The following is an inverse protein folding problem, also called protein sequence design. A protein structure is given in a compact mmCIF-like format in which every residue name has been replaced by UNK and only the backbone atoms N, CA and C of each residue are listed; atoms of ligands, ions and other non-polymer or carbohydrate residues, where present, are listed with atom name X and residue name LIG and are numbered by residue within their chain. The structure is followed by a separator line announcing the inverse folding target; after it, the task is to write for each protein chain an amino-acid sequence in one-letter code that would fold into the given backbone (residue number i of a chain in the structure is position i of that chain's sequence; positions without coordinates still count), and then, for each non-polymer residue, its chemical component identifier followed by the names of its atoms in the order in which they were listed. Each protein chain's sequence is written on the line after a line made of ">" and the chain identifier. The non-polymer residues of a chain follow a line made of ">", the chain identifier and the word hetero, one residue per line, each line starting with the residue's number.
data_IF_363169617177
#
_entry.id   IF_363169617177
#
_cell.length_a   1.000
_cell.length_b   1.000
_cell.length_c   1.000
_cell.angle_alpha   90.00
_cell.angle_beta   90.00
_cell.angle_gamma   90.00
#
_symmetry.space_group_name_H-M   'P 1'
#
loop_
_entity.id
_entity.type
_entity.pdbx_description
1 polymer ?
#
# COMPACT_ATOMS: atom_id res chain seq x y z
N UNK A 1 19.83 2.99 6.45
CA UNK A 1 20.19 4.33 6.08
C UNK A 1 18.37 4.45 5.76
N UNK A 2 17.87 3.41 6.07
CA UNK A 2 16.17 3.46 5.10
C UNK A 2 15.44 3.62 5.99
N UNK A 3 15.48 3.07 7.51
CA UNK A 3 14.85 3.68 8.48
C UNK A 3 14.73 5.01 8.92
N UNK A 4 16.15 5.71 9.03
CA UNK A 4 16.55 6.95 8.86
C UNK A 4 15.72 7.89 8.10
N UNK A 5 16.00 7.72 6.93
CA UNK A 5 15.55 8.73 6.01
C UNK A 5 13.72 8.91 6.34
N UNK A 6 12.99 7.37 6.30
CA UNK A 6 11.45 7.57 6.78
C UNK A 6 10.85 8.49 8.04
N UNK A 7 11.84 7.69 9.39
CA UNK A 7 11.96 8.60 10.41
C UNK A 7 12.11 10.39 10.09
N UNK A 8 13.11 10.80 9.50
CA UNK A 8 13.22 12.04 9.18
C UNK A 8 12.16 12.78 8.52
N UNK A 9 11.65 11.92 7.18
CA UNK A 9 10.45 12.75 7.16
C UNK A 9 9.18 12.96 7.88
N UNK A 10 9.06 11.77 8.54
CA UNK A 10 7.91 11.58 9.79
C UNK A 10 8.06 12.59 10.89
N UNK A 11 9.22 13.25 11.29
CA UNK A 11 10.19 14.01 12.16
C UNK A 11 9.59 15.81 11.21
N UNK A 12 8.75 16.18 10.43
CA UNK A 12 9.07 17.56 9.32
C UNK A 12 7.64 18.14 9.87
N UNK A 13 7.93 19.37 10.15
CA UNK A 13 6.59 20.08 10.63
C UNK A 13 5.77 20.09 9.20
N UNK A 14 5.64 19.51 7.82
CA UNK A 14 4.86 19.02 7.10
C UNK A 14 4.45 17.75 6.80
N UNK A 15 3.41 17.74 6.03
CA UNK A 15 3.18 16.10 6.09
C UNK A 15 4.05 15.65 4.95
N UNK A 16 4.27 14.03 4.74
CA UNK A 16 4.74 13.94 3.49
C UNK A 16 3.81 13.34 3.02
N UNK A 17 3.88 13.82 1.55
CA UNK A 17 2.88 13.27 0.48
C UNK A 17 3.09 12.37 0.17
N UNK A 18 2.14 11.74 0.08
CA UNK A 18 1.92 9.88 -1.04
C UNK A 18 1.81 10.38 -2.09
N UNK A 19 2.17 9.35 -3.27
CA UNK A 19 1.54 8.97 -4.76
C UNK A 19 -0.28 9.00 -4.54
N UNK A 20 -0.34 8.44 -5.71
CA UNK A 20 -1.96 8.10 -5.90
C UNK A 20 -1.96 6.74 -5.98
N UNK A 21 -3.05 6.49 -6.91
CA UNK A 21 -3.38 4.87 -7.60
C UNK A 21 -2.72 4.95 -8.79
N UNK A 22 -2.26 3.81 -8.58
CA UNK A 22 -1.20 3.57 -9.91
C UNK A 22 -1.82 2.73 -10.91
N UNK A 23 -2.89 1.82 -10.53
CA UNK A 23 -3.80 1.37 -11.21
C UNK A 23 -4.83 2.49 -12.09
N UNK A 24 -5.75 3.82 -11.66
CA UNK A 24 -5.70 4.37 -12.11
C UNK A 24 -4.38 5.78 -13.06
N UNK A 25 -3.29 5.69 -12.13
CA UNK A 25 -2.48 6.49 -13.80
C UNK A 25 -2.18 5.55 -14.84
N UNK A 26 -2.11 4.50 -14.61
CA UNK A 26 -1.67 2.96 -15.67
C UNK A 26 -2.75 3.42 -16.75
N UNK A 27 -3.83 3.27 -16.50
CA UNK A 27 -5.30 3.03 -16.86
C UNK A 27 -5.12 4.65 -18.07
N UNK A 28 -4.90 5.72 -16.94
CA UNK A 28 -4.78 7.02 -17.67
C UNK A 28 -3.84 6.96 -19.15
N UNK A 29 -2.75 6.68 -18.83
CA UNK A 29 -1.91 6.31 -19.69
C UNK A 29 -2.06 5.33 -21.15
N UNK A 30 -3.27 4.54 -20.95
CA UNK A 30 -4.20 3.56 -22.03
C UNK A 30 -3.45 1.92 -21.45
N UNK A 31 -2.76 1.56 -20.82
CA UNK A 31 -2.55 0.35 -20.05
C UNK A 31 -3.91 -0.34 -19.88
N UNK A 32 -3.94 -1.72 -20.37
CA UNK A 32 -5.10 -2.90 -19.82
C UNK A 32 -4.51 -3.08 -18.51
N UNK A 33 -4.69 -3.04 -17.73
CA UNK A 33 -5.37 -4.01 -16.12
C UNK A 33 -6.22 -4.31 -15.91
N UNK A 34 -7.10 -5.03 -16.50
CA UNK A 34 -8.70 -5.33 -16.06
C UNK A 34 -8.35 -6.88 -16.13
N UNK A 35 -6.84 -7.30 -15.90
CA UNK A 35 -6.65 -8.91 -15.71
C UNK A 35 -6.80 -9.41 -13.88
N UNK A 36 -6.30 -10.66 -13.75
CA UNK A 36 -5.88 -10.82 -12.45
C UNK A 36 -5.04 -10.49 -11.92
N UNK A 37 -3.86 -9.72 -12.55
CA UNK A 37 -2.71 -9.79 -11.40
C UNK A 37 -2.85 -7.82 -11.56
N UNK A 38 -3.31 -7.24 -12.09
CA UNK A 38 -3.77 -5.73 -12.29
C UNK A 38 -2.37 -5.38 -12.67
N UNK A 39 -2.18 -4.34 -12.04
CA UNK A 39 -0.64 -3.55 -12.28
C UNK A 39 0.31 -4.33 -12.21
N UNK A 40 0.42 -5.55 -11.48
CA UNK A 40 1.15 -6.73 -11.12
C UNK A 40 1.88 -7.67 -12.37
N UNK A 41 0.88 -7.31 -12.98
CA UNK A 41 1.00 -8.22 -14.91
C UNK A 41 1.78 -7.02 -15.52
N UNK A 42 1.89 -5.42 -15.73
CA UNK A 42 2.93 -4.79 -16.25
C UNK A 42 4.41 -4.80 -15.72
N UNK A 43 4.31 -5.88 -15.06
CA UNK A 43 5.94 -6.50 -14.36
C UNK A 43 6.83 -6.84 -15.13
N UNK A 44 5.77 -7.87 -16.19
CA UNK A 44 6.26 -8.56 -17.29
C UNK A 44 6.03 -8.37 -18.64
N UNK A 45 4.93 -7.35 -18.60
CA UNK A 45 4.62 -7.22 -20.16
C UNK A 45 4.97 -5.81 -20.47
N UNK A 46 5.19 -4.73 -19.61
CA UNK A 46 5.15 -3.64 -19.91
C UNK A 46 5.63 -2.51 -18.29
N UNK A 47 7.10 -2.93 -18.13
CA UNK A 47 7.92 -2.46 -17.05
C UNK A 47 7.67 -0.97 -17.36
N UNK A 48 8.00 -0.46 -18.34
CA UNK A 48 8.64 1.30 -18.76
C UNK A 48 6.82 1.68 -18.34
N UNK A 49 5.77 1.09 -18.35
CA UNK A 49 4.60 2.35 -18.23
C UNK A 49 4.72 2.32 -16.56
N UNK A 50 5.29 1.07 -15.96
CA UNK A 50 4.96 1.53 -14.04
C UNK A 50 6.01 2.68 -14.07
N UNK A 51 7.46 2.85 -14.76
CA UNK A 51 8.40 4.13 -14.26
C UNK A 51 7.90 5.00 -14.72
N UNK A 52 7.03 5.16 -16.01
CA UNK A 52 6.52 6.51 -16.45
C UNK A 52 5.16 7.05 -15.78
N UNK A 53 4.39 6.32 -14.98
CA UNK A 53 3.49 6.44 -13.88
C UNK A 53 3.88 6.85 -12.33
N UNK A 54 5.19 6.56 -12.05
CA UNK A 54 5.85 6.62 -10.73
C UNK A 54 6.03 8.19 -10.99
N UNK A 55 6.58 8.32 -12.24
CA UNK A 55 7.45 9.62 -12.89
C UNK A 55 6.55 10.80 -12.16
N UNK A 56 5.17 10.73 -13.12
CA UNK A 56 4.22 11.54 -13.32
C UNK A 56 3.53 11.67 -11.56
N UNK A 57 3.24 10.82 -10.49
CA UNK A 57 3.21 11.44 -9.49
C UNK A 57 4.52 12.13 -8.75
N UNK A 58 5.82 11.91 -9.07
CA UNK A 58 6.67 12.50 -8.24
C UNK A 58 7.13 14.01 -8.95
N UNK A 59 6.77 13.90 -10.19
CA UNK A 59 6.52 14.98 -10.72
C UNK A 59 5.21 16.24 -10.68
N UNK A 60 4.36 15.12 -9.91
CA UNK A 60 3.01 16.46 -9.41
C UNK A 60 3.60 16.31 -7.71
N UNK A 61 4.57 16.03 -7.33
CA UNK A 61 4.97 16.28 -6.23
C UNK A 61 4.99 15.69 -5.04
N UNK A 62 5.00 14.06 -5.13
CA UNK A 62 4.93 13.25 -4.13
C UNK A 62 6.41 12.50 -4.00
N UNK A 63 6.49 12.52 -2.58
CA UNK A 63 8.06 12.74 -1.96
C UNK A 63 7.93 11.30 -1.44
N UNK A 64 6.82 10.38 -1.59
CA UNK A 64 6.86 8.58 -1.21
C UNK A 64 6.13 7.90 -2.04
N UNK A 65 6.48 7.40 -3.32
CA UNK A 65 6.26 6.38 -4.21
C UNK A 65 6.21 4.62 -3.79
N UNK A 66 4.91 4.19 -3.92
CA UNK A 66 4.31 3.05 -3.50
C UNK A 66 4.84 1.95 -5.05
N UNK A 67 5.54 0.44 -4.69
CA UNK A 67 5.71 0.00 -5.74
C UNK A 67 4.59 -1.09 -6.27
N UNK A 68 4.91 -1.20 -7.75
CA UNK A 68 3.61 -1.83 -8.47
C UNK A 68 3.63 -3.81 -8.02
N UNK A 69 3.32 -3.90 -6.57
CA UNK A 69 3.71 -4.89 -5.83
C UNK A 69 2.01 -4.83 -4.44
N UNK A 70 1.48 -4.56 -4.87
CA UNK A 70 0.16 -4.50 -4.01
C UNK A 70 -0.59 -5.71 -3.82
N UNK A 71 -0.61 -6.51 -5.25
CA UNK A 71 -1.41 -7.42 -5.53
C UNK A 71 -0.29 -8.78 -5.40
N UNK A 72 0.73 -8.41 -5.97
CA UNK A 72 1.30 -9.34 -6.33
C UNK A 72 2.13 -10.65 -5.32
N UNK A 73 2.13 -11.64 -5.54
CA UNK A 73 2.06 -12.80 -4.55
C UNK A 73 2.89 -13.98 -5.26
N UNK A 74 3.45 -15.12 -4.59
CA UNK A 74 3.49 -16.21 -5.37
C UNK A 74 2.35 -16.90 -5.67
N UNK A 75 1.40 -17.12 -4.57
CA UNK A 75 0.40 -17.55 -5.13
C UNK A 75 -0.67 -16.93 -6.55
N UNK A 76 -0.43 -15.85 -6.35
CA UNK A 76 -0.81 -14.72 -7.79
C UNK A 76 -0.64 -15.27 -8.55
N UNK A 77 0.74 -15.42 -8.97
CA UNK A 77 1.71 -15.45 -9.98
C UNK A 77 1.87 -17.11 -10.43
N UNK A 78 1.25 -17.40 -9.32
CA UNK A 78 1.13 -19.19 -9.88
C UNK A 78 -0.36 -19.56 -10.54
N UNK A 79 -0.97 -18.61 -10.27
CA UNK A 79 -2.44 -18.69 -11.13
C UNK A 79 -2.24 -18.45 -12.84
N UNK A 80 -0.72 -17.68 -12.88
CA UNK A 80 -0.69 -17.63 -14.23
C UNK A 80 0.23 -18.32 -14.41
N UNK A 81 0.80 -19.38 -13.86
CA UNK A 81 1.94 -20.51 -14.32
C UNK A 81 3.33 -20.12 -14.36
N UNK A 82 3.60 -18.81 -13.44
CA UNK A 82 4.92 -18.70 -13.30
C UNK A 82 5.16 -19.38 -11.51
N UNK A 83 6.53 -19.95 -12.01
CA UNK A 83 7.57 -20.28 -10.35
C UNK A 83 7.89 -19.26 -9.30
N UNK A 84 7.64 -19.67 -7.99
CA UNK A 84 8.11 -19.13 -6.58
C UNK A 84 9.22 -18.11 -6.98
N UNK A 85 10.08 -18.53 -7.81
CA UNK A 85 11.35 -17.60 -8.38
C UNK A 85 11.31 -16.99 -9.52
N UNK A 86 10.42 -16.99 -10.19
CA UNK A 86 9.86 -16.24 -10.99
C UNK A 86 8.94 -15.02 -10.78
N UNK A 87 7.67 -15.38 -9.62
CA UNK A 87 7.30 -14.23 -8.61
C UNK A 87 8.25 -13.54 -7.77
N UNK A 88 9.10 -14.21 -6.97
CA UNK A 88 9.75 -13.74 -6.34
C UNK A 88 10.88 -12.12 -7.48
N UNK A 89 10.93 -12.51 -8.64
CA UNK A 89 12.40 -11.94 -9.23
C UNK A 89 10.87 -10.73 -10.04
N UNK A 90 9.78 -10.85 -10.33
CA UNK A 90 8.61 -9.53 -10.41
C UNK A 90 8.69 -9.00 -9.54
N UNK A 91 8.33 -9.23 -7.70
CA UNK A 91 8.00 -9.07 -6.76
C UNK A 91 9.45 -7.91 -6.68
N UNK A 92 10.81 -8.36 -6.83
CA UNK A 92 11.95 -7.14 -6.69
C UNK A 92 12.04 -6.32 -7.83
N UNK A 93 11.79 -6.48 -8.99
CA UNK A 93 11.80 -5.52 -10.00
C UNK A 93 10.56 -4.67 -9.54
N UNK A 94 10.02 -4.91 -9.29
CA UNK A 94 8.82 -3.73 -8.26
C UNK A 94 9.25 -3.10 -8.01
N UNK A 95 10.55 -2.91 -7.13
CA UNK A 95 11.01 -2.04 -6.14
C UNK A 95 11.82 -1.42 -6.87
N UNK A 96 13.34 -2.02 -8.00
CA UNK A 96 13.96 -2.15 -8.92
C UNK A 96 13.02 -0.13 -9.72
N UNK A 97 11.82 -1.12 -10.04
CA UNK A 97 11.39 0.19 -11.22
C UNK A 97 11.28 0.91 -10.59
N UNK A 98 10.50 1.22 -9.41
CA UNK A 98 10.53 2.52 -8.59
C UNK A 98 11.95 2.91 -8.09
N UNK A 99 12.57 2.52 -7.79
CA UNK A 99 13.68 2.90 -7.50
C UNK A 99 14.38 3.91 -8.73
N UNK A 100 14.38 3.58 -10.00
CA UNK A 100 14.22 3.77 -11.25
C UNK A 100 13.83 5.05 -11.38
N UNK A 101 12.30 4.92 -11.40
CA UNK A 101 11.63 6.28 -11.32
C UNK A 101 12.03 7.45 -10.30
N UNK A 102 12.74 7.02 -9.09
CA UNK A 102 13.29 7.86 -8.43
C UNK A 102 14.61 8.85 -8.80
N UNK A 103 15.31 7.54 -9.33
CA UNK A 103 16.74 8.06 -9.36
C UNK A 103 16.43 9.38 -11.24
N UNK A 104 15.84 8.78 -11.92
CA UNK A 104 15.57 9.39 -12.78
C UNK A 104 14.88 10.93 -12.99
N UNK A 105 13.33 10.64 -11.81
CA UNK A 105 13.21 12.48 -11.26
C UNK A 105 14.45 12.96 -10.41
N UNK A 106 15.66 12.27 -9.79
CA UNK A 106 16.79 13.34 -9.16
C UNK A 106 17.47 13.81 -10.40
N UNK A 107 18.00 12.80 -11.39
CA UNK A 107 18.53 13.80 -12.68
C UNK A 107 18.04 14.55 -13.38
N UNK A 108 16.45 14.08 -12.89
CA UNK A 108 16.09 15.74 -13.74
C UNK A 108 15.88 16.84 -13.01
N UNK A 109 15.85 17.06 -11.88
CA UNK A 109 15.48 17.48 -10.50
C UNK A 109 16.42 17.87 -9.71
N UNK A 110 17.96 18.68 -10.04
CA UNK A 110 19.87 18.36 -9.42
C UNK A 110 19.43 19.40 -8.03
N UNK A 111 18.17 20.25 -8.34
CA UNK A 111 17.93 21.03 -6.74
C UNK A 111 16.82 20.46 -5.96
N UNK A 112 16.46 19.10 -6.21
CA UNK A 112 15.06 19.00 -5.39
C UNK A 112 15.63 18.88 -3.86
N UNK A 113 14.85 19.76 -2.72
CA UNK A 113 15.13 19.44 -1.50
C UNK A 113 15.10 18.17 -0.54
N UNK A 114 14.40 17.03 -1.02
CA UNK A 114 13.85 16.34 -0.61
C UNK A 114 14.53 14.71 -1.67
N UNK A 115 14.51 13.90 -1.18
CA UNK A 115 15.12 12.15 -1.95
C UNK A 115 13.78 11.37 -1.69
N UNK A 116 12.54 11.66 -2.75
CA UNK A 116 11.52 10.75 -2.30
C UNK A 116 12.29 9.11 -1.91
N UNK A 117 11.05 8.96 -1.26
CA UNK A 117 10.97 7.61 -0.53
C UNK A 117 10.51 6.59 -1.66
N UNK A 118 10.86 4.85 -1.60
CA UNK A 118 10.03 3.80 -2.25
C UNK A 118 9.73 3.15 -1.10
N UNK A 119 8.45 2.78 -1.09
CA UNK A 119 7.37 2.22 -0.25
C UNK A 119 6.88 0.77 -0.69
N UNK A 120 8.11 -0.01 -0.74
CA UNK A 120 6.87 -1.28 -1.11
C UNK A 120 5.63 -2.00 -0.34
N UNK A 121 4.75 -1.57 -1.44
CA UNK A 121 3.44 -2.33 -1.42
C UNK A 121 3.10 -3.74 -1.25
N UNK A 122 2.29 -3.85 0.31
CA UNK A 122 1.60 -4.92 0.55
C UNK A 122 0.26 -5.20 0.94
N UNK A 123 -0.58 -5.70 -0.17
CA UNK A 123 -2.09 -5.31 0.09
C UNK A 123 -2.48 -7.05 0.61
N UNK A 124 -3.24 -6.87 1.57
CA UNK A 124 -4.10 -8.10 2.01
C UNK A 124 -4.63 -9.17 1.12
N UNK A 125 -4.69 -10.36 2.07
CA UNK A 125 -4.93 -11.70 1.30
C UNK A 125 -6.09 -11.70 0.06
N UNK A 126 -7.19 -10.77 0.58
CA UNK A 126 -8.08 -10.65 -0.15
C UNK A 126 -7.86 -10.14 -1.70
N UNK A 127 -6.79 -9.41 -1.52
CA UNK A 127 -6.64 -8.64 -2.65
C UNK A 127 -6.06 -9.39 -3.82
N UNK A 128 -5.51 -10.43 -3.37
CA UNK A 128 -5.03 -11.72 -4.52
C UNK A 128 -6.10 -12.55 -5.25
N UNK A 129 -7.01 -12.55 -4.55
CA UNK A 129 -8.63 -13.67 -4.67
C UNK A 129 -9.31 -12.84 -5.86
N UNK A 130 -8.78 -11.59 -6.18
CA UNK A 130 -9.86 -10.70 -7.41
C UNK A 130 -11.15 -10.74 -7.42
N UNK A 131 -11.73 -11.18 -6.21
CA UNK A 131 -12.97 -11.69 -5.85
C UNK A 131 -13.93 -10.30 -5.56
N UNK A 132 -13.50 -9.06 -4.73
CA UNK A 132 -13.71 -8.52 -3.82
C UNK A 132 -12.98 -8.49 -2.28
N UNK A 133 -13.09 -9.55 -2.09
CA UNK A 133 -12.91 -9.98 -0.62
C UNK A 133 -11.75 -9.02 0.08
N UNK A 134 -11.29 -8.09 -0.14
CA UNK A 134 -9.98 -7.20 0.71
C UNK A 134 -11.25 -6.26 0.97
N UNK A 135 -12.53 -6.02 0.44
CA UNK A 135 -13.73 -4.90 1.08
C UNK A 135 -14.66 -6.17 1.78
N UNK A 136 -13.98 -6.98 2.44
CA UNK A 136 -15.27 -7.76 2.93
C UNK A 136 -14.75 -8.60 4.34
N UNK A 137 -13.34 -8.91 4.23
CA UNK A 137 -12.57 -9.08 5.26
C UNK A 137 -12.30 -10.35 5.89
N UNK A 138 -13.52 -11.20 5.52
CA UNK A 138 -13.53 -12.52 5.56
C UNK A 138 -13.67 -13.43 5.01
N UNK A 139 -12.37 -13.89 4.66
CA UNK A 139 -11.59 -14.47 3.51
C UNK A 139 -11.95 -16.45 3.90
N UNK A 140 -12.79 -17.00 5.18
CA UNK A 140 -12.65 -18.17 5.65
C UNK A 140 -11.59 -18.92 5.94
N UNK A 141 -10.40 -18.13 5.53
CA UNK A 141 -8.73 -18.81 5.62
C UNK A 141 -8.12 -19.02 7.24
N UNK A 142 -7.25 -19.73 7.59
CA UNK A 142 -7.10 -19.43 9.10
C UNK A 142 -5.74 -18.77 9.30
N UNK A 143 -5.99 -18.16 10.24
CA UNK A 143 -4.85 -17.05 10.66
C UNK A 143 -3.25 -17.74 10.16
N UNK A 144 -2.93 -19.24 10.12
CA UNK A 144 -2.16 -19.56 9.66
C UNK A 144 -1.24 -19.75 8.25
N UNK A 145 -2.71 -19.87 7.70
CA UNK A 145 -2.75 -19.67 6.01
C UNK A 145 -2.34 -18.01 5.59
N UNK A 146 -2.58 -17.01 6.48
CA UNK A 146 -2.36 -15.60 6.37
C UNK A 146 -1.30 -15.65 6.76
N UNK A 147 -0.28 -15.97 7.57
CA UNK A 147 0.91 -15.67 7.74
C UNK A 147 1.70 -16.44 7.27
N UNK A 148 1.73 -17.58 6.32
CA UNK A 148 2.55 -18.52 5.50
C UNK A 148 2.25 -17.61 4.10
N UNK A 149 1.31 -17.10 3.77
CA UNK A 149 1.17 -15.87 2.58
C UNK A 149 2.01 -14.74 3.21
N UNK A 150 1.07 -13.51 3.83
CA UNK A 150 2.57 -12.99 4.33
C UNK A 150 4.22 -12.59 4.54
N UNK A 151 4.52 -14.17 5.21
CA UNK A 151 5.71 -14.08 5.67
C UNK A 151 6.90 -14.43 4.88
N UNK A 152 6.35 -14.63 3.43
CA UNK A 152 7.16 -15.14 2.17
C UNK A 152 7.50 -13.43 1.60
N UNK A 153 6.52 -12.97 1.44
CA UNK A 153 6.44 -11.58 0.74
C UNK A 153 6.91 -10.11 1.87
N UNK A 154 7.10 -10.28 2.71
CA UNK A 154 7.72 -9.51 4.26
C UNK A 154 8.84 -9.46 4.07
N UNK A 155 9.43 -10.80 4.37
CA UNK A 155 10.87 -11.15 4.03
C UNK A 155 12.11 -10.74 3.06
N UNK A 156 11.18 -11.35 1.61
CA UNK A 156 11.27 -10.80 0.73
C UNK A 156 11.70 -9.42 0.67
N UNK A 157 10.74 -8.57 0.51
CA UNK A 157 10.81 -6.99 0.61
C UNK A 157 11.68 -6.19 2.07
N UNK A 158 11.38 -6.83 2.68
CA UNK A 158 12.92 -6.53 4.04
C UNK A 158 14.04 -6.83 3.65
N UNK A 159 14.53 -7.84 2.48
CA UNK A 159 15.61 -7.32 2.20
C UNK A 159 16.05 -6.91 0.74
N UNK A 160 14.98 -5.95 0.31
CA UNK A 160 15.26 -5.47 -0.66
C UNK A 160 16.17 -3.97 -0.61
N UNK A 161 15.95 -3.25 -1.52
CA UNK A 161 16.22 -1.74 -1.68
C UNK A 161 15.57 -0.27 -1.30
N UNK A 162 14.36 -1.09 -0.94
CA UNK A 162 13.02 -0.22 -0.36
C UNK A 162 13.61 0.67 1.17
N UNK A 163 12.56 1.58 1.08
CA UNK A 163 12.87 2.33 2.04
C UNK A 163 12.01 2.37 3.60
N UNK A 164 10.59 1.84 2.90
CA UNK A 164 9.67 1.53 3.97
C UNK A 164 8.91 0.17 3.07
N UNK A 165 8.10 -0.51 4.26
CA UNK A 165 6.91 -1.49 3.82
C UNK A 165 5.80 -0.62 3.76
N UNK A 166 5.17 -0.61 3.08
CA UNK A 166 3.53 0.19 2.77
C UNK A 166 2.36 -1.00 3.07
N UNK A 167 2.12 -1.35 3.43
CA UNK A 167 2.06 -2.87 4.57
C UNK A 167 -0.08 -2.22 4.58
N UNK A 168 -1.07 -2.47 3.39
CA UNK A 168 -2.35 -1.42 3.05
C UNK A 168 -3.47 -2.23 3.02
N UNK A 169 -4.68 -1.19 3.10
CA UNK A 169 -5.80 -1.90 2.86
C UNK A 169 -6.35 -3.12 3.84
N UNK A 170 -5.69 -3.38 4.97
CA UNK A 170 -5.96 -4.39 5.56
C UNK A 170 -7.47 -4.28 6.13
N UNK A 171 -8.20 -5.47 6.01
CA UNK A 171 -9.73 -5.33 6.11
C UNK A 171 -10.04 -5.68 7.74
N UNK A 172 -9.22 -7.07 8.54
CA UNK A 172 -9.69 -7.47 9.57
C UNK A 172 -8.16 -7.26 10.24
N UNK A 173 -9.08 -7.41 12.17
CA UNK A 173 -8.47 -7.47 12.96
C UNK A 173 -7.41 -8.95 12.90
N UNK A 174 -7.94 -9.97 12.11
CA UNK A 174 -7.10 -11.11 12.08
C UNK A 174 -5.57 -11.04 11.49
N UNK A 175 -5.96 -10.34 10.34
CA UNK A 175 -4.78 -10.46 9.34
C UNK A 175 -4.07 -9.34 9.72
N UNK A 176 -4.92 -8.13 10.75
CA UNK A 176 -3.74 -7.12 10.95
C UNK A 176 -2.83 -8.00 12.42
N UNK A 177 -3.81 -9.00 13.49
CA UNK A 177 -2.86 -9.83 14.42
C UNK A 177 -1.69 -9.85 13.52
N UNK A 178 -1.50 -10.99 12.49
CA UNK A 178 -0.93 -12.01 12.23
C UNK A 178 0.66 -10.89 11.41
N UNK A 179 -0.04 -9.75 10.86
CA UNK A 179 1.02 -8.70 10.18
C UNK A 179 1.88 -8.00 11.88
N UNK A 180 1.16 -8.02 12.51
CA UNK A 180 1.77 -7.11 13.58
C UNK A 180 3.21 -8.32 14.35
N UNK A 181 2.46 -9.13 14.36
CA UNK A 181 3.90 -10.80 14.62
C UNK A 181 4.43 -10.55 13.44
N UNK A 182 4.68 -10.57 12.21
CA UNK A 182 4.80 -10.80 11.28
C UNK A 182 6.40 -9.53 11.16
N UNK A 183 5.74 -8.11 11.12
CA UNK A 183 6.39 -6.73 11.23
C UNK A 183 7.38 -6.44 12.16
N UNK A 184 7.21 -7.59 13.35
CA UNK A 184 8.46 -7.14 14.72
C UNK A 184 9.33 -7.84 13.82
N UNK A 185 9.29 -8.76 13.41
CA UNK A 185 11.20 -9.54 12.84
C UNK A 185 11.01 -8.65 11.68
N UNK A 186 10.57 -7.57 11.27
CA UNK A 186 11.31 -6.95 9.82
C UNK A 186 12.43 -5.97 10.48
N UNK A 187 13.76 -5.91 9.75
CA UNK A 187 14.84 -4.24 9.82
C UNK A 187 13.85 -3.02 9.35
N UNK A 188 13.19 -3.25 8.02
CA UNK A 188 12.63 -1.63 7.58
C UNK A 188 11.60 -1.63 7.95
N UNK A 189 11.74 -0.31 8.51
CA UNK A 189 10.23 0.71 8.88
C UNK A 189 9.07 0.34 8.09
N UNK A 190 7.74 0.65 8.79
CA UNK A 190 6.34 0.32 7.99
C UNK A 190 5.82 1.08 8.41
N UNK A 191 4.40 1.58 7.03
CA UNK A 191 3.04 1.92 7.90
C UNK A 191 2.32 0.45 7.95
N UNK A 192 1.38 0.65 8.73
CA UNK A 192 -0.23 -0.14 8.19
C UNK A 192 -1.53 0.60 7.91
N UNK A 193 -2.41 0.45 7.30
CA UNK A 193 -3.29 1.10 7.34
C UNK A 193 -4.76 -0.03 6.57
N UNK A 194 -5.66 0.38 6.88
CA UNK A 194 -6.90 -0.32 7.26
C UNK A 194 -8.15 0.71 6.18
N UNK A 195 -8.70 -0.47 5.39
CA UNK A 195 -10.03 -0.10 4.94
C UNK A 195 -11.18 -0.25 6.26
N UNK A 196 -11.89 1.20 6.08
CA UNK A 196 -13.04 0.99 6.96
C UNK A 196 -13.74 0.65 6.16
N UNK A 197 -15.54 0.71 6.90
CA UNK A 197 -16.77 0.93 5.83
C UNK A 197 -17.26 2.20 6.47
N UNK A 198 -17.00 2.63 7.85
CA UNK A 198 -17.38 3.82 7.95
C UNK A 198 -16.39 4.40 8.95
N UNK A 199 -16.56 5.40 10.31
CA UNK A 199 -16.17 6.21 10.59
C UNK A 199 -15.78 5.84 12.10
N UNK A 200 -16.05 4.21 11.97
CA UNK A 200 -15.72 3.52 13.27
C UNK A 200 -15.28 2.18 13.22
N UNK A 201 -15.54 1.30 12.19
CA UNK A 201 -15.25 0.13 12.07
C UNK A 201 -14.56 -0.04 11.02
N UNK A 202 -13.46 -1.16 10.74
CA UNK A 202 -13.16 -2.21 9.59
C UNK A 202 -14.14 -2.46 8.84
N UNK A 203 -13.74 -2.91 7.71
CA UNK A 203 -14.72 -3.93 6.89
C UNK A 203 -15.50 -4.92 7.92
N UNK A 204 -14.54 -5.73 8.39
CA UNK A 204 -15.14 -6.96 9.30
C UNK A 204 -15.53 -6.67 10.24
N UNK A 205 -15.95 -5.84 10.56
CA UNK A 205 -16.62 -4.59 11.89
C UNK A 205 -15.98 -4.85 13.16
N UNK A 206 -14.58 -4.60 13.16
CA UNK A 206 -13.72 -4.41 14.70
C UNK A 206 -13.33 -3.31 14.47
N UNK A 207 -13.49 -2.06 15.35
CA UNK A 207 -13.41 -1.09 15.33
C UNK A 207 -11.83 -0.52 15.75
N UNK A 208 -11.86 0.60 14.81
CA UNK A 208 -10.45 0.44 14.23
C UNK A 208 -9.55 0.94 15.32
N UNK A 209 -9.90 1.35 16.52
CA UNK A 209 -9.13 2.10 17.49
C UNK A 209 -8.53 0.77 18.28
N UNK A 210 -9.22 -0.06 18.65
CA UNK A 210 -9.06 -1.56 18.94
C UNK A 210 -7.45 -2.22 18.13
N UNK A 211 -8.22 -1.88 16.47
CA UNK A 211 -6.96 -2.26 15.49
C UNK A 211 -6.02 -1.68 15.70
N UNK A 212 -5.66 -0.24 15.88
CA UNK A 212 -4.79 0.25 16.18
C UNK A 212 -4.05 0.18 17.05
N UNK A 213 -4.55 -0.37 18.51
CA UNK A 213 -3.95 -0.61 19.24
C UNK A 213 -3.03 -1.63 19.28
N UNK A 214 -3.13 -2.74 18.58
CA UNK A 214 -2.40 -3.47 18.47
C UNK A 214 -0.71 -2.67 17.66
N UNK A 215 -0.53 -1.74 17.18
CA UNK A 215 0.38 -1.36 16.66
C UNK A 215 1.29 0.07 17.80
N UNK A 216 0.52 0.80 19.06
CA UNK A 216 1.16 0.88 19.86
C UNK A 216 2.83 1.22 20.08
N UNK A 217 2.82 0.03 20.72
CA UNK A 217 4.03 0.09 20.79
C UNK A 217 4.99 -0.67 19.62
N UNK A 218 4.94 -0.81 19.01
CA UNK A 218 5.26 -1.53 17.82
C UNK A 218 6.39 -1.07 17.54
N UNK A 219 7.94 -2.04 17.26
CA UNK A 219 8.84 -1.44 17.26
C UNK A 219 9.44 -1.05 15.67
N UNK A 220 8.79 -1.62 14.43
CA UNK A 220 9.12 -1.50 13.19
C UNK A 220 7.86 -0.48 12.35
N UNK A 221 6.63 -0.16 12.67
CA UNK A 221 5.59 0.20 12.76
C UNK A 221 5.48 1.05 13.45
N UNK A 222 5.83 2.41 12.02
CA UNK A 222 5.97 4.33 12.91
C UNK A 222 4.63 4.59 12.16
N UNK A 223 4.18 4.33 11.45
CA UNK A 223 3.23 5.52 11.13
C UNK A 223 1.81 4.00 10.66
N UNK A 224 0.66 4.79 11.62
CA UNK A 224 -0.70 3.47 11.29
C UNK A 224 -1.94 4.74 11.18
N UNK A 225 -2.37 3.97 10.00
CA UNK A 225 -3.58 4.47 8.82
C UNK A 225 -5.12 4.15 8.52
N UNK A 226 -5.29 4.82 7.37
CA UNK A 226 -6.14 4.57 6.43
C UNK A 226 -6.37 5.04 4.76
N UNK A 227 -6.49 3.65 4.26
CA UNK A 227 -6.61 4.28 2.99
C UNK A 227 -7.94 3.26 2.39
N UNK A 228 -8.28 3.36 0.79
CA UNK A 228 -9.55 2.68 0.40
C UNK A 228 -10.74 2.97 0.90
N UNK A 229 -10.78 3.69 1.74
CA UNK A 229 -11.99 4.32 2.36
C UNK A 229 -12.69 5.68 1.80
N UNK A 230 -13.80 5.84 2.08
CA UNK A 230 -14.77 7.04 1.57
C UNK A 230 -14.09 7.88 2.07
N UNK A 231 -13.92 9.54 1.28
CA UNK A 231 -12.76 10.29 2.27
C UNK A 231 -14.18 11.03 3.65
N UNK A 232 -15.16 10.97 3.64
CA UNK A 232 -15.91 11.78 4.54
C UNK A 232 -15.62 10.44 5.71
N UNK A 233 -15.15 9.70 5.93
CA UNK A 233 -14.96 8.97 7.19
C UNK A 233 -13.51 9.49 7.91
N UNK A 234 -12.68 10.01 6.74
CA UNK A 234 -11.42 10.15 7.64
C UNK A 234 -11.03 11.00 8.21
N UNK A 235 -11.92 12.19 8.56
CA UNK A 235 -11.35 13.29 9.45
C UNK A 235 -11.99 11.96 10.81
N UNK A 236 -12.72 11.43 10.95
CA UNK A 236 -13.17 10.96 12.52
C UNK A 236 -12.31 9.13 12.67
N UNK A 237 -12.34 8.80 11.71
CA UNK A 237 -10.85 7.71 11.58
C UNK A 237 -9.81 8.12 12.17
N UNK A 238 -9.10 9.21 11.44
CA UNK A 238 -7.98 9.95 12.15
C UNK A 238 -7.81 10.15 13.08
N UNK A 239 -9.07 10.83 13.81
CA UNK A 239 -9.02 11.08 15.58
C UNK A 239 -8.96 9.95 16.21
N UNK A 240 -9.59 8.36 16.15
CA UNK A 240 -9.49 7.28 16.55
C UNK A 240 -8.40 7.09 16.69
N UNK A 241 -7.58 6.85 15.54
CA UNK A 241 -6.33 6.13 15.57
C UNK A 241 -5.10 7.02 15.99
N UNK A 242 -5.42 8.36 15.88
CA UNK A 242 -4.54 9.06 16.51
C UNK A 242 -4.61 9.05 18.57
N UNK A 243 -5.72 8.25 18.78
CA UNK A 243 -6.20 8.40 20.53
C UNK A 243 -5.48 6.36 20.72
N UNK A 244 -5.46 6.05 19.77
CA UNK A 244 -5.25 4.37 19.97
C UNK A 244 -3.68 4.62 20.07
N UNK A 245 -3.33 5.44 19.53
CA UNK A 245 -1.31 5.39 19.01
C UNK A 245 -1.01 6.51 19.02
N UNK A 246 -0.99 7.46 19.84
CA UNK A 246 -0.63 8.72 19.99
C UNK A 246 0.87 9.12 19.86
N UNK A 247 1.70 8.26 20.00
CA UNK A 247 3.13 8.60 19.71
C UNK A 247 3.51 7.61 17.91
N UNK A 248 2.69 7.48 17.27
CA UNK A 248 2.49 7.54 15.87
C UNK A 248 2.61 8.13 15.00
N UNK A 249 2.96 8.63 14.26
CA UNK A 249 1.98 9.00 12.89
C UNK A 249 1.10 8.39 12.22
N UNK A 250 0.18 9.44 11.45
CA UNK A 250 -0.90 8.76 10.82
C UNK A 250 -0.96 8.89 9.12
N UNK A 251 -1.27 7.96 8.84
CA UNK A 251 -1.21 7.68 7.28
C UNK A 251 -2.43 7.74 7.20
N UNK A 252 -3.02 8.71 5.70
CA UNK A 252 -4.71 8.74 4.81
C UNK A 252 -4.04 9.21 3.87
N UNK A 253 -4.38 8.18 2.65
CA UNK A 253 -4.94 8.24 1.76
C UNK A 253 -6.55 7.52 1.23
N UNK A 254 -7.50 8.35 1.67
CA UNK A 254 -8.74 8.13 0.89
C UNK A 254 -9.17 7.60 -0.50
N UNK A 255 -10.42 7.12 -0.76
CA UNK A 255 -10.75 7.23 -2.11
C UNK A 255 -11.04 8.50 -2.74
N UNK A 256 -11.06 8.88 -3.94
CA UNK A 256 -11.41 10.54 -4.35
C UNK A 256 -12.67 10.59 -4.27
N UNK A 257 -13.23 9.66 -3.37
CA UNK A 257 -15.01 9.72 -3.09
C UNK A 257 -16.18 9.44 -4.24
N UNK A 258 -15.49 8.64 -5.47
CA UNK A 258 -15.98 7.65 -6.34
C UNK A 258 -16.35 6.13 -5.17
N UNK A 259 -17.43 5.88 -6.37
CA UNK A 259 -17.93 4.73 -5.71
C UNK A 259 -17.44 3.57 -7.03
N UNK A 260 -16.65 2.50 -6.12
CA UNK A 260 -16.23 1.53 -7.05
C UNK A 260 -17.50 0.61 -7.03
N UNK A 261 -17.72 -0.17 -8.16
CA UNK A 261 -18.82 -1.16 -8.87
C UNK A 261 -18.32 -2.24 -9.22
N UNK A 262 -18.07 -3.43 -8.05
CA UNK A 262 -17.73 -4.39 -8.50
C UNK A 262 -18.46 -5.66 -9.72
N UNK A 263 -19.59 -5.13 -9.76
CA UNK A 263 -20.13 -5.91 -11.29
C UNK A 263 -19.64 -5.47 -12.24
N UNK A 264 -19.31 -3.93 -12.34
CA UNK A 264 -18.97 -3.52 -13.53
C UNK A 264 -17.27 -2.78 -13.77
N UNK A 265 -17.00 -3.65 -12.75
CA UNK A 265 -15.66 -3.26 -12.07
C UNK A 265 -14.95 -1.56 -12.47
N UNK A 266 -15.98 -0.98 -12.84
CA UNK A 266 -15.85 0.50 -12.66
C UNK A 266 -16.12 1.62 -11.48
N UNK A 267 -15.18 2.93 -11.72
CA UNK A 267 -15.47 3.34 -11.03
C UNK A 267 -16.82 4.84 -11.06
N UNK A 268 -17.63 4.95 -10.39
CA UNK A 268 -18.91 6.04 -10.81
C UNK A 268 -19.03 7.67 -10.19
N UNK A 269 -19.08 8.06 -10.69
CA UNK A 269 -19.01 9.79 -9.77
C UNK A 269 -18.09 10.40 -10.63
N UNK A 270 -18.54 11.45 -10.35
CA UNK A 270 -17.60 13.06 -10.61
C UNK A 270 -17.07 13.21 -9.10
N UNK A 271 -15.59 13.45 -8.96
CA UNK A 271 -15.22 14.07 -7.76
C UNK A 271 -14.27 15.36 -8.35
N UNK A 272 -14.27 16.72 -7.38
CA UNK A 272 -13.46 17.74 -7.90
C UNK A 272 -12.14 17.73 -6.89
N UNK A 273 -11.18 18.49 -7.46
CA UNK A 273 -10.38 18.68 -6.19
C UNK A 273 -10.85 19.27 -5.18
N UNK A 274 -12.17 20.01 -4.80
CA UNK A 274 -12.88 20.72 -4.07
C UNK A 274 -13.34 20.03 -3.05
N UNK A 275 -14.01 18.85 -3.31
CA UNK A 275 -14.62 17.56 -2.86
C UNK A 275 -13.97 16.84 -1.35
N UNK A 276 -13.00 16.75 -2.07
CA UNK A 276 -11.63 16.16 -1.12
C UNK A 276 -11.18 16.77 -0.10
#
# INVERSE_FOLDING_TARGET
>A
MSRQAFIRALERDVPLILDGGLATQLEAQGCDIGNALWSASLLQSNPEAIVEAMRAYLDAGAECIATASYQASREGFANVGLSGEEADALMLLSVDLAERARDEYLAANPGADFTPLVAASIGPYGAMLHDGSEYEGNYGVSADTLRDFHACRLQLFDTSNADLLAVETIPSVVEAGVLAGLLADCDLPAWISFSCKDETYLVDGTPVAEVAALFRNHPTVLAVGLNCTPPQFAPELIRKIRRAVPDKAVAAYPNSGETYSAEDKAWFGTVTPGDC
#
